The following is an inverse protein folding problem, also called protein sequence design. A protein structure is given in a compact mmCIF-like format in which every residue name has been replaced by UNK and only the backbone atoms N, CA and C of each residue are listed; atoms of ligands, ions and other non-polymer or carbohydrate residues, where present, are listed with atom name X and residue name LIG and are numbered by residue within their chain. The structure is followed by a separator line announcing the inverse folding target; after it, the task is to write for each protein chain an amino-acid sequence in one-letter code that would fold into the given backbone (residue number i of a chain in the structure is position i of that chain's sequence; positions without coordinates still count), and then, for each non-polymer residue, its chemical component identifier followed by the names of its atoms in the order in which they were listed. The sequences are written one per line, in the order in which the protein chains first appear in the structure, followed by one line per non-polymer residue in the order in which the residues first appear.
data_IF_093532993721
#
_entry.id   IF_093532993721
#
_cell.length_a   1.000
_cell.length_b   1.000
_cell.length_c   1.000
_cell.angle_alpha   90.00
_cell.angle_beta   90.00
_cell.angle_gamma   90.00
#
_symmetry.space_group_name_H-M   'P 1'
#
loop_
_entity.id
_entity.type
_entity.pdbx_description
1 polymer ?
#
# COMPACT_ATOMS: atom_id res chain seq x y z
N UNK A 1 26.81 -17.81 24.17
CA UNK A 1 25.49 -18.41 23.97
C UNK A 1 24.48 -17.53 23.34
N UNK A 2 24.60 -17.18 21.78
CA UNK A 2 23.82 -16.54 21.41
C UNK A 2 22.29 -16.54 21.13
N UNK A 3 21.35 -15.59 21.39
CA UNK A 3 19.62 -15.57 21.29
C UNK A 3 19.41 -14.21 20.67
N UNK A 4 19.94 -14.48 19.10
CA UNK A 4 18.92 -13.49 18.63
C UNK A 4 18.04 -13.48 18.12
N UNK A 5 16.75 -13.68 18.77
CA UNK A 5 15.49 -13.64 18.80
C UNK A 5 15.20 -13.07 17.19
N UNK A 6 15.61 -13.53 15.99
CA UNK A 6 15.27 -12.78 14.58
C UNK A 6 13.57 -12.98 14.48
N UNK A 7 12.70 -11.68 15.33
CA UNK A 7 11.78 -11.57 15.36
C UNK A 7 11.66 -11.04 14.70
N UNK A 8 10.48 -11.62 13.22
CA UNK A 8 10.28 -10.51 12.56
C UNK A 8 9.54 -9.46 12.51
N UNK A 9 9.61 -8.84 12.10
CA UNK A 9 8.73 -7.20 12.87
C UNK A 9 7.35 -7.50 11.93
N UNK A 10 6.34 -8.55 12.30
CA UNK A 10 5.32 -8.45 11.19
C UNK A 10 3.70 -7.63 11.62
N UNK A 11 4.35 -6.29 11.86
CA UNK A 11 4.25 -5.00 12.20
C UNK A 11 4.29 -4.22 10.36
N UNK A 12 2.78 -3.93 9.98
CA UNK A 12 2.87 -2.77 8.45
C UNK A 12 4.07 -2.15 8.64
N UNK A 13 4.72 -1.81 7.68
CA UNK A 13 5.87 -0.99 7.15
C UNK A 13 5.53 0.50 7.06
N UNK A 14 3.98 0.50 6.48
CA UNK A 14 3.39 1.98 6.69
C UNK A 14 3.13 2.65 8.16
N UNK A 15 2.87 3.84 7.86
CA UNK A 15 2.62 4.55 9.42
C UNK A 15 1.81 4.53 10.07
N UNK A 16 1.57 3.56 10.88
CA UNK A 16 1.22 3.05 12.04
C UNK A 16 0.25 4.03 13.03
N UNK A 17 0.99 5.25 13.76
CA UNK A 17 1.34 6.01 14.08
C UNK A 17 0.75 7.47 13.76
N UNK A 18 0.84 7.10 12.45
CA UNK A 18 0.31 8.80 11.63
C UNK A 18 -0.94 8.65 11.50
N UNK A 19 -1.34 7.47 11.00
CA UNK A 19 -2.54 6.97 10.75
C UNK A 19 -3.86 6.89 11.64
N UNK A 20 -3.13 6.22 13.08
CA UNK A 20 -4.09 6.83 14.33
C UNK A 20 -4.00 8.33 14.41
N UNK A 21 -3.20 9.03 14.57
CA UNK A 21 -2.96 10.47 14.71
C UNK A 21 -4.28 10.93 13.97
N UNK A 22 -4.09 10.66 12.34
CA UNK A 22 -5.32 10.96 11.80
C UNK A 22 -6.73 10.67 12.01
N UNK A 23 -6.73 9.47 11.99
CA UNK A 23 -7.83 8.93 12.49
C UNK A 23 -8.72 9.41 14.18
N UNK A 24 -7.82 9.76 14.56
CA UNK A 24 -8.44 10.49 15.94
C UNK A 24 -8.57 11.83 15.38
N UNK A 25 -8.16 12.70 14.80
CA UNK A 25 -9.38 13.79 14.27
C UNK A 25 -10.99 13.62 13.58
N UNK A 26 -10.81 12.87 13.37
CA UNK A 26 -12.61 12.29 12.96
C UNK A 26 -13.06 11.38 14.15
N UNK A 27 -12.67 10.83 15.02
CA UNK A 27 -12.86 9.88 16.22
C UNK A 27 -12.18 10.05 17.23
N UNK A 28 -12.21 10.16 18.41
CA UNK A 28 -11.15 10.69 19.62
C UNK A 28 -11.10 9.76 20.00
N UNK A 29 -11.96 8.80 20.16
CA UNK A 29 -12.24 7.41 20.50
C UNK A 29 -11.74 6.03 19.98
N UNK A 30 -11.06 6.07 18.43
CA UNK A 30 -10.95 5.55 17.32
C UNK A 30 -9.79 4.10 18.08
N UNK A 31 -9.98 2.92 18.08
CA UNK A 31 -9.46 1.75 18.91
C UNK A 31 -7.81 2.27 18.05
N UNK A 32 -6.40 1.71 18.53
CA UNK A 32 -5.21 1.66 18.36
C UNK A 32 -5.01 0.48 17.09
N UNK A 33 -5.72 -0.28 17.49
CA UNK A 33 -5.96 -1.42 17.00
C UNK A 33 -6.26 -1.36 15.14
N UNK A 34 -7.70 -0.18 14.93
CA UNK A 34 -8.14 -0.12 13.79
C UNK A 34 -6.92 0.64 13.19
N UNK A 35 -5.71 1.14 13.25
CA UNK A 35 -4.76 2.38 12.54
C UNK A 35 -4.07 0.90 12.31
N UNK A 36 -3.65 0.10 12.97
CA UNK A 36 -3.11 -1.28 12.24
C UNK A 36 -3.67 -2.19 11.36
N UNK A 37 -4.52 -2.36 11.79
CA UNK A 37 -5.56 -3.34 10.36
C UNK A 37 -5.48 -2.04 9.46
N UNK A 38 -6.09 -0.72 9.34
CA UNK A 38 -5.13 0.03 8.34
C UNK A 38 -4.78 0.09 7.58
N UNK A 39 -3.35 0.48 8.39
CA UNK A 39 -2.26 0.73 7.64
C UNK A 39 -1.78 -0.65 7.26
N UNK A 40 -1.92 -2.00 7.40
CA UNK A 40 -1.93 -2.83 6.58
C UNK A 40 -2.70 -3.21 5.56
N UNK A 41 -3.96 -2.44 5.49
CA UNK A 41 -4.70 -3.10 3.99
C UNK A 41 -3.98 -1.59 2.97
N UNK A 42 -3.88 -0.15 3.55
CA UNK A 42 -3.30 0.84 2.80
C UNK A 42 -1.81 -0.01 1.98
N UNK A 43 -1.10 -0.55 2.78
CA UNK A 43 0.16 -1.03 2.55
C UNK A 43 -0.17 -2.57 1.23
N UNK A 44 -1.01 -2.97 1.56
CA UNK A 44 -1.19 -4.15 1.02
C UNK A 44 -1.63 -3.60 -0.72
N UNK A 45 -2.56 -2.71 -0.78
CA UNK A 45 -3.47 -2.21 -2.05
C UNK A 45 -1.84 -1.36 -2.77
N UNK A 46 -0.67 -0.58 -1.85
CA UNK A 46 0.12 0.34 -2.56
C UNK A 46 1.41 -1.18 -3.10
N UNK A 47 1.32 -2.08 -2.48
CA UNK A 47 2.26 -3.09 -3.03
C UNK A 47 1.59 -3.73 -3.99
N UNK A 48 0.45 -4.27 -4.44
CA UNK A 48 -0.32 -4.47 -5.79
C UNK A 48 -0.59 -3.93 -6.37
N UNK A 49 -0.45 -2.33 -6.16
CA UNK A 49 -0.35 -1.39 -7.26
C UNK A 49 1.01 -1.27 -7.79
N UNK A 50 2.30 -1.03 -6.83
CA UNK A 50 3.30 -1.28 -7.65
C UNK A 50 4.39 -2.54 -8.34
N UNK A 51 3.61 -3.68 -7.73
CA UNK A 51 4.01 -4.88 -8.17
C UNK A 51 3.44 -5.20 -10.17
N UNK A 52 2.19 -4.96 -9.81
CA UNK A 52 1.65 -4.78 -11.43
C UNK A 52 2.45 -3.52 -12.34
N UNK A 53 2.38 -2.54 -12.18
CA UNK A 53 3.53 -1.75 -12.51
C UNK A 53 4.80 -1.70 -12.62
N UNK A 54 5.21 -2.61 -11.93
CA UNK A 54 6.68 -3.00 -12.25
C UNK A 54 6.78 -4.03 -13.08
N UNK A 55 5.96 -4.95 -13.47
CA UNK A 55 6.39 -5.71 -14.83
C UNK A 55 5.27 -5.07 -15.97
N UNK A 56 4.77 -4.43 -15.82
CA UNK A 56 4.79 -3.18 -16.95
C UNK A 56 5.83 -2.21 -17.76
N UNK A 57 6.42 -1.97 -16.65
CA UNK A 57 8.00 -0.88 -16.74
C UNK A 57 8.87 -1.83 -17.01
N UNK A 58 9.19 -2.98 -16.68
CA UNK A 58 10.22 -3.90 -17.13
C UNK A 58 9.79 -4.47 -18.57
N UNK A 59 8.55 -3.97 -19.13
CA UNK A 59 8.61 -5.23 -20.10
C UNK A 59 8.46 -4.30 -21.09
N UNK A 60 8.40 -2.61 -20.87
CA UNK A 60 8.97 -1.70 -21.47
C UNK A 60 9.90 -1.09 -21.50
N UNK A 61 11.06 -2.02 -20.38
CA UNK A 61 12.49 -2.47 -20.73
C UNK A 61 12.76 -0.84 -19.91
N UNK A 62 11.98 0.36 -19.21
CA UNK A 62 12.04 1.39 -18.17
C UNK A 62 12.97 0.48 -16.76
N UNK A 63 13.96 1.30 -16.35
CA UNK A 63 14.50 1.13 -14.87
C UNK A 63 13.80 1.61 -13.81
N UNK A 64 12.54 2.60 -13.94
CA UNK A 64 12.12 3.28 -13.26
C UNK A 64 10.24 3.60 -13.48
N UNK A 65 9.51 3.13 -12.48
CA UNK A 65 8.40 3.00 -12.69
C UNK A 65 7.43 4.71 -13.07
N UNK A 66 7.40 4.86 -13.71
CA UNK A 66 6.41 6.05 -14.07
C UNK A 66 4.87 6.66 -14.06
N UNK A 67 4.33 7.38 -13.53
CA UNK A 67 2.64 7.72 -13.94
C UNK A 67 1.66 6.10 -14.84
N UNK A 68 2.34 6.75 -16.07
CA UNK A 68 1.97 5.81 -17.12
C UNK A 68 1.38 4.17 -16.99
N UNK A 69 2.94 4.06 -16.19
CA UNK A 69 2.87 2.36 -15.82
C UNK A 69 1.97 2.08 -14.78
N UNK A 70 1.70 2.84 -13.67
CA UNK A 70 0.55 2.60 -12.85
C UNK A 70 -0.75 3.08 -12.97
N UNK A 71 -0.82 3.46 -13.93
CA UNK A 71 -1.90 4.03 -14.21
C UNK A 71 -2.56 3.01 -15.80
N UNK A 72 -1.49 1.98 -16.04
CA UNK A 72 -1.79 0.96 -17.10
C UNK A 72 -2.02 -0.08 -16.33
N UNK A 73 -1.69 -0.52 -14.79
CA UNK A 73 -1.40 -0.70 -14.12
C UNK A 73 -3.13 -1.50 -13.50
N UNK A 74 -3.60 -0.43 -13.29
CA UNK A 74 -4.84 -0.24 -12.18
C UNK A 74 -6.08 -0.51 -13.49
N UNK A 75 -5.97 0.11 -15.05
CA UNK A 75 -6.74 0.48 -16.12
C UNK A 75 -6.98 -1.50 -16.35
N UNK A 76 -6.07 -2.32 -16.04
CA UNK A 76 -5.69 -3.77 -16.92
C UNK A 76 -6.07 -4.82 -15.87
N UNK A 77 -6.13 -3.95 -14.16
CA UNK A 77 -6.73 -4.98 -13.16
C UNK A 77 -8.11 -4.68 -12.78
N UNK A 78 -8.87 -5.68 -12.64
CA UNK A 78 -10.51 -5.34 -12.86
C UNK A 78 -10.74 -5.01 -11.38
N UNK A 79 -10.43 -5.20 -10.29
CA UNK A 79 -10.56 -5.38 -9.09
C UNK A 79 -9.87 -3.71 -8.59
N UNK A 80 -9.07 -3.07 -9.12
CA UNK A 80 -8.25 -2.07 -9.05
C UNK A 80 -8.73 -0.84 -10.36
N UNK A 81 -9.25 -1.14 -11.31
CA UNK A 81 -10.13 -0.61 -12.24
C UNK A 81 -11.51 -0.09 -11.67
N UNK A 82 -11.90 -1.53 -10.67
CA UNK A 82 -13.29 -0.75 -9.89
C UNK A 82 -13.19 0.08 -8.94
N UNK A 83 -12.16 -0.08 -7.88
CA UNK A 83 -11.72 0.91 -7.11
C UNK A 83 -11.48 2.04 -7.41
N UNK A 84 -10.32 2.58 -8.31
CA UNK A 84 -9.80 3.27 -8.39
C UNK A 84 -9.84 4.31 -10.05
N UNK A 85 -10.58 3.47 -10.84
CA UNK A 85 -10.33 3.70 -12.16
C UNK A 85 -11.56 4.83 -12.40
N UNK A 86 -12.22 5.49 -11.62
CA UNK A 86 -12.81 6.64 -11.87
C UNK A 86 -12.23 8.07 -11.71
N UNK A 87 -11.05 7.64 -10.79
CA UNK A 87 -9.87 8.96 -10.44
C UNK A 87 -8.43 8.53 -11.12
N UNK A 88 -8.57 7.96 -12.42
CA UNK A 88 -7.59 8.14 -13.22
C UNK A 88 -7.79 8.95 -14.55
N UNK A 89 -6.80 10.50 -14.54
CA UNK A 89 -6.94 11.25 -15.70
C UNK A 89 -6.83 10.97 -17.00
#
# INVERSE_FOLDING_TARGET
MGTKSNRKNTKPTFPVEEIHKQLKKMDKKVPAAVAVFIAAAEEYLAAEIVEKAAVLCRQKKKGVIGAADITEAIKADTDLKVLLGKHLK
#
